data_IF_848294661981
#
_entry.id   IF_848294661981
#
_cell.length_a   1.000
_cell.length_b   1.000
_cell.length_c   1.000
_cell.angle_alpha   90.00
_cell.angle_beta   90.00
_cell.angle_gamma   90.00
#
_symmetry.space_group_name_H-M   'P 1'
#
loop_
_entity.id
_entity.type
_entity.pdbx_description
1 polymer ?
#
# COMPACT_ATOMS: atom_id res chain seq x y z
N UNK A 1 -20.64 -2.09 0.55
CA UNK A 1 -19.53 -3.62 0.94
C UNK A 1 -18.45 -3.42 0.39
N UNK A 2 -17.86 -2.48 -0.56
CA UNK A 2 -16.44 -2.00 -1.19
C UNK A 2 -15.99 -1.50 0.00
N UNK A 3 -16.47 -0.46 0.62
CA UNK A 3 -15.59 0.30 1.28
C UNK A 3 -15.31 -0.72 2.67
N UNK A 4 -16.16 -1.51 3.33
CA UNK A 4 -15.88 -2.33 4.62
C UNK A 4 -14.97 -3.58 4.19
N UNK A 5 -15.01 -3.86 3.11
CA UNK A 5 -13.78 -5.07 2.76
C UNK A 5 -12.55 -3.99 2.67
N UNK A 6 -12.79 -2.88 1.76
CA UNK A 6 -11.24 -2.04 2.01
C UNK A 6 -10.92 -2.18 3.87
N UNK A 7 -11.37 -1.30 4.61
CA UNK A 7 -11.49 -0.96 5.80
C UNK A 7 -10.93 -2.44 6.70
N UNK A 8 -11.27 -3.20 6.00
CA UNK A 8 -10.81 -4.52 6.93
C UNK A 8 -9.69 -5.10 6.56
N UNK A 9 -9.27 -4.72 4.83
CA UNK A 9 -8.32 -5.12 4.64
C UNK A 9 -6.75 -4.30 4.88
N UNK A 10 -7.30 -3.32 5.40
CA UNK A 10 -5.96 -1.69 5.62
C UNK A 10 -5.70 -1.70 6.77
N UNK A 11 -6.54 -2.57 7.58
CA UNK A 11 -6.82 -2.59 9.33
C UNK A 11 -5.16 -3.49 9.40
N UNK A 12 -5.64 -4.72 8.78
CA UNK A 12 -4.54 -5.53 9.74
C UNK A 12 -3.34 -5.06 8.68
N UNK A 13 -2.94 -4.38 7.64
CA UNK A 13 -1.66 -4.18 6.96
C UNK A 13 -0.77 -3.72 7.83
N UNK A 14 -1.18 -2.36 8.36
CA UNK A 14 -0.65 -1.79 9.50
C UNK A 14 0.15 -2.78 10.73
N UNK A 15 -0.51 -3.18 11.46
CA UNK A 15 0.08 -3.81 12.43
C UNK A 15 1.03 -4.72 11.78
N UNK A 16 0.46 -5.46 11.08
CA UNK A 16 1.93 -6.37 10.54
C UNK A 16 2.92 -6.04 10.12
N UNK A 17 2.83 -4.71 9.08
CA UNK A 17 4.14 -4.39 8.75
C UNK A 17 4.88 -3.70 10.04
N UNK A 18 3.99 -3.04 11.12
CA UNK A 18 4.89 -2.76 12.29
C UNK A 18 5.63 -4.41 13.12
N UNK A 19 4.82 -5.13 12.83
CA UNK A 19 5.14 -6.21 13.93
C UNK A 19 6.83 -7.12 12.90
N UNK A 20 6.57 -7.10 11.51
CA UNK A 20 7.90 -7.31 10.87
C UNK A 20 9.16 -5.76 10.94
N UNK A 21 8.67 -4.96 10.70
CA UNK A 21 9.60 -3.88 10.86
C UNK A 21 10.33 -4.00 12.45
N UNK A 22 9.53 -4.42 13.58
CA UNK A 22 9.80 -4.92 15.16
C UNK A 22 10.87 -6.53 15.14
N UNK A 23 10.98 -7.22 14.22
CA UNK A 23 11.11 -8.61 14.44
C UNK A 23 12.83 -8.89 13.77
N UNK A 24 12.63 -7.07 12.86
CA UNK A 24 14.53 -7.25 12.24
C UNK A 24 15.58 -6.90 13.18
N UNK A 25 15.77 -7.75 13.86
CA UNK A 25 17.21 -7.62 14.60
C UNK A 25 18.60 -6.53 13.90
N UNK A 26 18.30 -6.38 12.68
CA UNK A 26 19.41 -5.53 11.93
C UNK A 26 19.13 -4.10 11.79
N UNK A 27 18.17 -3.37 12.01
CA UNK A 27 17.81 -2.29 12.32
C UNK A 27 17.32 -1.56 13.40
N UNK A 28 17.54 -0.35 14.02
CA UNK A 28 16.36 -0.05 15.09
C UNK A 28 15.36 -0.08 14.68
N UNK A 29 14.47 -0.48 15.47
CA UNK A 29 12.64 -0.67 15.42
C UNK A 29 12.36 0.59 14.94
N UNK A 30 12.31 1.58 15.53
CA UNK A 30 12.46 3.21 15.42
C UNK A 30 12.60 3.84 14.06
N UNK A 31 14.15 3.48 13.44
CA UNK A 31 13.95 3.91 12.12
C UNK A 31 13.19 3.15 10.85
N UNK A 32 13.07 2.10 11.07
CA UNK A 32 12.09 1.26 10.39
C UNK A 32 10.16 1.73 10.40
N UNK A 33 10.00 2.49 11.42
CA UNK A 33 8.67 2.77 12.27
C UNK A 33 8.63 4.28 10.96
N UNK A 34 10.13 4.98 11.48
CA UNK A 34 9.68 6.06 10.77
C UNK A 34 10.03 6.32 9.24
N UNK A 35 10.71 5.29 8.62
CA UNK A 35 10.31 4.65 6.93
C UNK A 35 9.01 4.41 6.59
N UNK A 36 8.25 3.61 7.48
CA UNK A 36 7.16 3.24 6.92
C UNK A 36 5.93 3.89 7.18
N UNK A 37 6.06 4.71 7.78
CA UNK A 37 5.04 5.86 8.00
C UNK A 37 5.48 7.65 7.22
N UNK A 38 6.78 7.69 6.83
CA UNK A 38 7.01 8.96 6.15
C UNK A 38 7.03 8.55 4.57
N UNK A 39 7.29 6.99 4.19
CA UNK A 39 6.62 6.61 3.26
C UNK A 39 5.10 6.67 2.51
N UNK A 40 4.27 6.33 3.91
CA UNK A 40 2.64 6.31 4.11
C UNK A 40 2.33 7.73 4.11
N UNK A 41 3.05 8.77 4.44
CA UNK A 41 2.71 9.99 4.37
C UNK A 41 2.89 10.59 3.32
N UNK A 42 3.94 10.52 2.36
CA UNK A 42 4.07 10.55 1.03
C UNK A 42 3.62 9.94 0.34
N UNK A 43 2.54 8.72 0.51
CA UNK A 43 1.96 8.04 -0.57
C UNK A 43 0.75 8.54 -0.39
N UNK A 44 0.13 9.28 0.96
CA UNK A 44 -1.31 10.04 0.73
C UNK A 44 -1.10 11.02 0.53
N UNK A 45 -0.28 11.97 0.18
CA UNK A 45 -0.19 13.25 -0.22
C UNK A 45 0.09 13.60 -1.96
N UNK A 46 0.90 12.44 -2.27
CA UNK A 46 0.80 12.23 -3.81
C UNK A 46 -0.25 11.56 -4.50
N UNK A 47 -1.00 10.42 -3.65
CA UNK A 47 -1.97 9.70 -4.02
C UNK A 47 -2.78 10.68 -4.83
N UNK A 48 -3.86 11.82 -4.07
CA UNK A 48 -4.44 12.51 -5.14
C UNK A 48 -4.48 12.71 -5.98
N UNK A 49 -3.54 13.94 -6.60
CA UNK A 49 -2.72 14.39 -7.05
C UNK A 49 -2.04 13.56 -8.16
N UNK A 50 -1.79 12.29 -8.01
CA UNK A 50 -1.72 11.00 -8.67
C UNK A 50 -2.71 11.01 -10.40
N UNK A 51 -3.93 10.27 -8.91
CA UNK A 51 -5.05 9.96 -9.62
C UNK A 51 -5.49 10.66 -10.18
N UNK A 52 -5.38 12.14 -10.08
CA UNK A 52 -6.45 13.35 -10.60
C UNK A 52 -5.92 13.68 -11.83
N UNK A 53 -3.85 13.76 -11.87
CA UNK A 53 -3.66 14.07 -13.37
C UNK A 53 -3.83 12.63 -14.40
N UNK A 54 -4.04 11.45 -13.35
CA UNK A 54 -4.75 10.08 -14.50
C UNK A 54 -6.03 10.59 -15.26
N UNK A 55 -6.77 10.88 -14.20
CA UNK A 55 -8.19 11.06 -14.53
C UNK A 55 -8.42 12.32 -15.52
N UNK A 56 -7.74 13.16 -15.56
CA UNK A 56 -7.76 14.29 -16.93
C UNK A 56 -7.10 13.99 -17.78
N UNK A 57 -6.24 13.31 -18.04
CA UNK A 57 -5.78 12.74 -19.68
C UNK A 57 -6.74 11.38 -20.16
N UNK A 58 -7.71 11.06 -19.54
CA UNK A 58 -8.14 9.40 -19.88
C UNK A 58 -9.49 9.74 -19.46
N UNK A 59 -10.19 10.27 -19.32
CA UNK A 59 -11.55 10.25 -18.91
C UNK A 59 -11.80 9.24 -17.32
N UNK A 60 -12.71 10.06 -16.20
CA UNK A 60 -13.01 9.63 -14.89
C UNK A 60 -13.14 7.75 -14.75
N UNK A 61 -13.62 7.00 -15.95
CA UNK A 61 -13.86 5.89 -15.89
C UNK A 61 -12.49 4.86 -15.79
N UNK A 62 -11.54 5.08 -17.40
CA UNK A 62 -10.84 4.11 -17.27
C UNK A 62 -9.69 4.79 -15.91
N UNK A 63 -9.64 6.09 -15.66
CA UNK A 63 -8.64 6.00 -14.26
C UNK A 63 -8.92 5.26 -12.93
N UNK A 64 -10.42 4.93 -12.59
CA UNK A 64 -10.64 4.29 -11.44
C UNK A 64 -10.48 2.77 -11.88
N UNK A 65 -10.79 1.95 -13.40
CA UNK A 65 -10.21 1.14 -13.55
C UNK A 65 -9.22 0.62 -14.05
N UNK A 66 -7.75 1.78 -13.87
CA UNK A 66 -6.72 1.28 -14.26
C UNK A 66 -6.16 1.62 -12.91
N UNK A 67 -6.76 1.94 -11.66
CA UNK A 67 -6.31 2.38 -10.35
C UNK A 67 -6.85 0.93 -9.64
N UNK A 68 -8.09 0.07 -9.72
CA UNK A 68 -8.70 -0.90 -9.22
C UNK A 68 -7.08 -1.99 -9.98
N UNK A 69 -7.15 -2.06 -11.34
CA UNK A 69 -5.84 -2.90 -12.01
C UNK A 69 -4.45 -2.37 -10.73
N UNK A 70 -4.02 -1.74 -11.00
CA UNK A 70 -3.19 -1.36 -10.07
C UNK A 70 -2.87 -1.96 -8.52
N UNK A 71 -4.10 -1.82 -8.14
CA UNK A 71 -5.05 -2.22 -6.65
C UNK A 71 -4.23 -3.52 -6.56
N UNK A 72 -4.70 -4.38 -7.86
CA UNK A 72 -4.68 -6.16 -7.76
C UNK A 72 -3.38 -6.41 -8.06
N UNK A 73 -2.34 -5.55 -8.90
CA UNK A 73 -1.06 -5.75 -9.36
C UNK A 73 -0.04 -5.44 -8.06
N UNK A 74 -0.73 -4.73 -7.15
CA UNK A 74 -0.08 -4.34 -6.14
C UNK A 74 -0.27 -5.66 -5.02
N UNK A 75 -1.23 -5.99 -5.23
CA UNK A 75 -2.12 -7.14 -4.19
C UNK A 75 -1.16 -8.08 -4.26
N UNK A 76 -1.09 -8.51 -5.62
CA UNK A 76 -0.18 -9.73 -6.15
C UNK A 76 1.13 -9.62 -6.06
N UNK A 77 1.88 -8.92 -6.10
CA UNK A 77 3.17 -8.55 -5.75
C UNK A 77 3.60 -8.71 -4.73
N UNK A 78 2.90 -7.98 -3.84
CA UNK A 78 2.79 -8.32 -1.70
C UNK A 78 2.09 -9.96 -1.61
N UNK A 79 1.40 -10.56 -2.02
CA UNK A 79 1.68 -11.83 -2.09
C UNK A 79 2.76 -12.56 -2.58
N UNK A 80 2.86 -12.46 -4.02
CA UNK A 80 4.12 -13.20 -4.06
C UNK A 80 5.79 -12.60 -2.72
N UNK A 81 5.63 -11.61 -2.60
CA UNK A 81 6.45 -11.18 -1.55
C UNK A 81 6.62 -12.11 -0.15
N UNK A 82 5.54 -11.80 0.11
CA UNK A 82 5.00 -12.90 1.42
C UNK A 82 5.25 -14.42 1.29
N UNK A 83 5.18 -14.73 0.46
CA UNK A 83 5.64 -16.06 -0.73
C UNK A 83 6.97 -16.31 -0.85
N UNK A 84 7.95 -15.68 -1.02
CA UNK A 84 9.37 -15.50 -0.95
C UNK A 84 9.99 -15.84 0.74
N UNK A 85 9.60 -14.60 1.33
CA UNK A 85 9.63 -15.08 2.53
C UNK A 85 9.69 -16.06 3.64
N UNK A 86 8.78 -16.93 3.21
CA UNK A 86 8.17 -18.29 3.91
C UNK A 86 9.27 -19.86 3.41
N UNK A 87 10.31 -19.18 1.94
CA UNK A 87 10.72 -20.89 1.50
C UNK A 87 12.47 -20.50 2.02
#
# INVERSE_FOLDING_TARGET
FAFMLVGFGVSNVVPIIFNEAGKSEKTPTSIALTIVSSIGFLGFLIGPPFIGFIAELTSLKYSFAIIGLFGLFVSALAFRLKLFQKS
#
